data_IF_692684487940
#
_entry.id   IF_692684487940
#
_cell.length_a   1.000
_cell.length_b   1.000
_cell.length_c   1.000
_cell.angle_alpha   90.00
_cell.angle_beta   90.00
_cell.angle_gamma   90.00
#
_symmetry.space_group_name_H-M   'P 1'
#
loop_
_entity.id
_entity.type
_entity.pdbx_description
1 polymer ?
#
# COMPACT_ATOMS: atom_id res chain seq x y z
N UNK A 1 42.24 -29.97 -20.28
CA UNK A 1 43.21 -28.74 -20.64
C UNK A 1 42.74 -27.94 -21.91
N UNK A 2 41.98 -26.92 -21.49
CA UNK A 2 41.34 -26.27 -20.34
C UNK A 2 39.93 -25.48 -20.80
N UNK A 3 39.34 -24.75 -19.99
CA UNK A 3 37.82 -24.08 -20.19
C UNK A 3 39.11 -22.79 -21.16
N UNK A 4 37.70 -21.76 -21.68
CA UNK A 4 37.60 -20.78 -20.85
C UNK A 4 36.21 -19.87 -21.75
N UNK A 5 35.39 -19.63 -21.01
CA UNK A 5 34.26 -19.09 -21.42
C UNK A 5 34.78 -17.48 -21.26
N UNK A 6 33.48 -16.80 -21.70
CA UNK A 6 33.21 -15.43 -21.80
C UNK A 6 33.27 -14.50 -23.81
N UNK A 7 32.19 -13.97 -23.49
CA UNK A 7 31.55 -12.48 -22.68
C UNK A 7 30.06 -12.22 -23.64
N UNK A 8 28.94 -12.81 -23.35
CA UNK A 8 27.65 -12.43 -23.61
C UNK A 8 27.78 -10.74 -23.56
N UNK A 9 28.03 -9.65 -24.02
CA UNK A 9 27.43 -8.06 -24.27
C UNK A 9 26.29 -7.71 -24.02
N UNK A 10 26.15 -8.04 -22.76
CA UNK A 10 24.75 -7.67 -22.11
C UNK A 10 24.77 -5.79 -22.28
N UNK A 11 24.19 -5.70 -23.62
CA UNK A 11 23.84 -4.12 -23.47
C UNK A 11 22.90 -3.87 -22.55
N UNK A 12 23.15 -3.18 -21.41
CA UNK A 12 22.18 -2.82 -20.34
C UNK A 12 21.67 -1.65 -21.21
N UNK A 13 20.65 -2.04 -21.60
CA UNK A 13 19.22 -1.43 -21.77
C UNK A 13 18.72 -0.53 -20.11
N UNK A 14 19.79 0.80 -20.23
CA UNK A 14 18.64 1.59 -19.34
C UNK A 14 17.41 1.82 -19.50
N UNK A 15 16.87 1.33 -19.18
CA UNK A 15 15.32 1.65 -18.94
C UNK A 15 15.41 2.73 -18.37
N UNK A 16 15.59 4.04 -18.42
CA UNK A 16 15.39 5.11 -17.78
C UNK A 16 14.33 5.49 -16.89
N UNK A 17 14.35 5.96 -16.16
CA UNK A 17 13.40 6.16 -15.12
C UNK A 17 11.81 6.97 -15.73
N UNK A 18 11.01 6.50 -16.76
CA UNK A 18 9.71 7.13 -17.22
C UNK A 18 9.15 7.25 -15.73
N UNK A 19 8.87 8.65 -15.59
CA UNK A 19 8.00 9.53 -14.71
C UNK A 19 6.92 9.53 -15.28
N UNK A 20 5.93 8.66 -15.36
CA UNK A 20 4.79 9.28 -15.58
C UNK A 20 3.22 9.51 -14.53
N UNK A 21 3.13 10.86 -14.90
CA UNK A 21 2.29 12.12 -13.80
C UNK A 21 1.71 11.51 -12.86
N UNK A 22 1.77 12.67 -11.82
CA UNK A 22 0.61 12.77 -10.58
C UNK A 22 -0.64 11.72 -11.16
N UNK A 23 0.06 10.42 -10.07
CA UNK A 23 -0.80 9.38 -9.66
C UNK A 23 -0.84 7.72 -8.93
N UNK A 24 0.53 8.10 -9.65
CA UNK A 24 1.13 6.24 -8.88
C UNK A 24 2.19 6.01 -9.50
N UNK A 25 2.99 5.89 -8.08
CA UNK A 25 4.43 6.11 -8.21
C UNK A 25 5.19 4.36 -8.12
N UNK A 26 5.54 3.84 -9.45
CA UNK A 26 5.99 2.90 -9.52
C UNK A 26 7.58 2.59 -9.28
N UNK A 27 8.07 2.35 -8.34
CA UNK A 27 9.49 1.99 -8.02
C UNK A 27 10.50 1.12 -8.35
N UNK A 28 11.24 0.93 -8.94
CA UNK A 28 12.51 -0.38 -8.92
C UNK A 28 13.06 -0.13 -7.64
N UNK A 29 12.80 -1.35 -7.11
CA UNK A 29 13.60 -1.96 -5.75
C UNK A 29 14.59 -2.46 -6.11
N UNK A 30 15.67 -2.26 -5.81
CA UNK A 30 16.91 -2.84 -5.77
C UNK A 30 17.39 -3.81 -6.60
N UNK A 31 16.23 -4.49 -7.49
CA UNK A 31 16.33 -5.78 -8.20
C UNK A 31 14.95 -5.69 -9.59
N UNK A 32 14.86 -6.48 -9.97
CA UNK A 32 14.29 -6.12 -11.58
C UNK A 32 12.67 -5.79 -10.63
N UNK A 33 12.21 -6.08 -10.01
CA UNK A 33 10.83 -5.47 -9.66
C UNK A 33 10.12 -4.40 -9.18
N UNK A 34 9.22 -4.09 -10.38
CA UNK A 34 7.92 -2.48 -10.05
C UNK A 34 7.45 -2.95 -9.05
N UNK A 35 7.31 -1.71 -8.10
CA UNK A 35 6.24 -2.10 -6.91
C UNK A 35 5.82 -0.38 -6.67
N UNK A 36 4.51 -0.44 -6.46
CA UNK A 36 3.10 0.36 -5.87
C UNK A 36 3.20 1.42 -5.03
N UNK A 37 4.02 2.82 -4.79
CA UNK A 37 4.73 3.45 -3.56
C UNK A 37 3.24 3.68 -2.47
N UNK A 38 1.97 3.27 -3.11
CA UNK A 38 1.14 3.44 -2.09
C UNK A 38 0.69 1.78 -1.14
N UNK A 39 1.35 1.04 -1.97
CA UNK A 39 1.03 -0.92 -1.75
C UNK A 39 2.03 -1.17 -2.09
N UNK A 40 2.98 -1.26 -1.78
CA UNK A 40 4.44 -2.10 -1.65
C UNK A 40 4.35 -3.96 -1.86
N UNK A 41 2.93 -4.05 -1.19
CA UNK A 41 2.83 -5.44 -1.83
C UNK A 41 2.56 -5.42 -3.12
N UNK A 42 1.58 -5.15 -3.64
CA UNK A 42 1.50 -4.90 -5.42
C UNK A 42 2.72 -4.68 -6.51
N UNK A 43 3.22 -5.96 -6.83
CA UNK A 43 4.08 -6.48 -7.27
C UNK A 43 4.08 -6.34 -8.72
N UNK A 44 4.51 -5.80 -9.73
CA UNK A 44 4.20 -5.92 -11.39
C UNK A 44 5.46 -6.51 -12.09
N UNK A 45 5.08 -6.97 -13.32
CA UNK A 45 6.06 -7.49 -14.24
C UNK A 45 6.75 -6.07 -14.69
N UNK A 46 8.24 -5.94 -14.60
CA UNK A 46 8.62 -5.02 -15.26
C UNK A 46 9.01 -4.81 -16.75
N UNK A 47 8.68 -5.56 -17.74
CA UNK A 47 8.33 -5.85 -19.14
C UNK A 47 6.84 -5.44 -19.57
N UNK A 48 5.71 -5.37 -18.63
CA UNK A 48 4.69 -5.07 -19.44
C UNK A 48 3.63 -4.35 -18.34
N UNK A 49 4.26 -4.31 -17.29
CA UNK A 49 3.48 -3.57 -15.93
C UNK A 49 2.22 -4.61 -15.67
N UNK A 50 1.75 -5.57 -15.88
CA UNK A 50 0.92 -6.69 -15.56
C UNK A 50 0.98 -7.34 -13.88
N UNK A 51 0.33 -7.43 -13.13
CA UNK A 51 0.07 -8.32 -12.65
C UNK A 51 0.97 -9.57 -12.16
N UNK A 52 2.19 -9.44 -11.11
CA UNK A 52 2.95 -11.05 -10.88
C UNK A 52 1.70 -11.89 -10.67
N UNK A 53 2.28 -13.16 -10.45
CA UNK A 53 1.30 -14.27 -10.18
C UNK A 53 2.39 -14.83 -9.20
N UNK A 54 2.00 -15.49 -8.68
CA UNK A 54 2.89 -16.81 -7.96
C UNK A 54 2.89 -18.05 -8.38
N UNK A 55 3.99 -18.68 -8.54
CA UNK A 55 4.06 -19.94 -9.21
C UNK A 55 5.60 -20.69 -8.40
N UNK A 56 5.20 -21.99 -8.42
CA UNK A 56 5.95 -23.06 -7.33
C UNK A 56 7.09 -23.42 -8.81
N UNK A 57 8.61 -23.43 -8.51
CA UNK A 57 9.22 -24.83 -9.02
C UNK A 57 9.34 -25.59 -8.34
N UNK A 58 8.46 -26.48 -8.83
CA UNK A 58 8.81 -28.25 -7.64
C UNK A 58 10.36 -28.31 -8.03
N UNK A 59 10.83 -28.60 -8.73
CA UNK A 59 12.65 -29.11 -8.91
C UNK A 59 13.25 -28.75 -7.13
N UNK A 60 12.94 -27.31 -7.82
CA UNK A 60 13.85 -25.93 -6.37
C UNK A 60 13.22 -26.43 -5.59
N UNK A 61 11.90 -26.15 -5.55
CA UNK A 61 11.26 -26.36 -4.34
C UNK A 61 11.17 -24.78 -3.73
N UNK A 62 10.73 -23.50 -5.18
CA UNK A 62 11.40 -22.29 -4.28
C UNK A 62 10.36 -21.32 -5.67
N UNK A 63 10.07 -20.44 -4.74
CA UNK A 63 8.86 -19.09 -5.11
C UNK A 63 9.47 -18.47 -6.01
N UNK A 64 8.68 -18.53 -7.03
CA UNK A 64 8.78 -17.70 -8.08
C UNK A 64 7.28 -17.11 -8.68
N UNK A 65 7.55 -15.56 -9.10
CA UNK A 65 6.97 -15.00 -9.61
C UNK A 65 6.69 -15.52 -11.32
N UNK A 66 5.66 -15.32 -11.78
CA UNK A 66 5.33 -15.44 -13.11
C UNK A 66 4.47 -14.31 -13.77
N UNK A 67 4.43 -13.90 -14.84
CA UNK A 67 3.73 -12.70 -15.85
C UNK A 67 2.92 -13.97 -16.54
N UNK A 68 1.98 -14.16 -16.32
CA UNK A 68 0.91 -14.39 -17.61
C UNK A 68 0.47 -14.09 -18.65
N UNK A 69 0.89 -12.38 -18.91
CA UNK A 69 1.02 -12.17 -20.30
C UNK A 69 2.31 -12.10 -21.11
N UNK A 70 2.93 -11.99 -20.24
CA UNK A 70 4.63 -12.37 -21.20
C UNK A 70 5.33 -13.35 -21.10
N UNK A 71 4.82 -14.36 -19.89
CA UNK A 71 6.14 -15.28 -19.70
C UNK A 71 6.91 -15.11 -18.59
N UNK A 72 7.36 -13.88 -18.35
CA UNK A 72 8.32 -13.65 -17.85
C UNK A 72 8.52 -14.38 -16.07
N UNK A 73 9.37 -14.48 -15.43
CA UNK A 73 10.16 -15.12 -14.24
C UNK A 73 10.97 -14.47 -13.76
N UNK A 74 10.78 -14.65 -12.48
CA UNK A 74 11.81 -14.04 -11.77
C UNK A 74 11.73 -14.64 -9.96
N UNK A 75 12.38 -15.10 -8.98
CA UNK A 75 12.95 -15.66 -7.48
C UNK A 75 12.22 -14.64 -6.97
N UNK A 76 10.98 -15.20 -6.60
CA UNK A 76 10.51 -14.38 -5.52
C UNK A 76 11.41 -13.46 -4.15
N UNK A 77 10.71 -12.50 -3.48
CA UNK A 77 11.79 -12.55 -2.16
C UNK A 77 10.76 -13.35 -1.29
N UNK A 78 11.83 -14.22 -0.12
CA UNK A 78 10.91 -15.00 0.68
C UNK A 78 11.06 -13.95 2.09
N UNK A 79 11.43 -13.17 2.13
CA UNK A 79 11.07 -12.36 3.37
C UNK A 79 9.37 -12.08 4.09
N UNK A 80 9.03 -12.13 2.81
CA UNK A 80 7.24 -11.64 2.91
C UNK A 80 6.06 -13.03 2.37
N UNK A 81 5.61 -13.50 2.96
CA UNK A 81 4.24 -14.44 2.43
C UNK A 81 3.23 -13.37 1.37
N UNK A 82 2.80 -14.87 0.36
CA UNK A 82 2.18 -14.36 -0.99
C UNK A 82 0.93 -14.04 -0.21
N UNK A 83 -0.13 -14.46 0.87
CA UNK A 83 -1.34 -13.83 1.40
C UNK A 83 -1.00 -13.43 2.51
N UNK A 84 -1.21 -12.29 3.13
CA UNK A 84 -2.26 -12.13 4.55
C UNK A 84 -3.61 -11.57 4.41
N UNK A 85 -3.83 -12.20 5.61
CA UNK A 85 -5.39 -11.90 6.09
C UNK A 85 -5.14 -11.50 7.56
N UNK A 86 -5.57 -9.82 7.49
CA UNK A 86 -5.98 -9.03 8.60
C UNK A 86 -7.57 -9.46 9.04
N UNK A 87 -7.71 -10.51 9.70
CA UNK A 87 -9.30 -10.58 10.40
C UNK A 87 -9.57 -9.84 11.50
N UNK A 88 -8.71 -8.73 12.10
CA UNK A 88 -9.37 -8.05 13.07
C UNK A 88 -8.49 -6.60 12.48
N UNK A 89 -9.50 -5.48 11.91
CA UNK A 89 -8.88 -4.50 11.44
C UNK A 89 -7.97 -3.62 12.45
N UNK A 90 -7.01 -3.18 12.52
CA UNK A 90 -6.13 -2.00 13.80
C UNK A 90 -7.26 -1.04 13.61
N UNK A 91 -6.78 -0.18 14.73
CA UNK A 91 -7.37 1.42 15.05
C UNK A 91 -7.27 2.15 14.00
N UNK A 92 -5.72 2.34 14.00
CA UNK A 92 -5.09 3.43 12.80
C UNK A 92 -5.82 3.44 11.78
N UNK A 93 -5.97 2.24 10.85
CA UNK A 93 -6.49 2.17 9.79
C UNK A 93 -7.93 2.72 9.09
N UNK A 94 -8.66 2.78 10.77
CA UNK A 94 -9.86 3.79 10.86
C UNK A 94 -9.75 4.93 10.61
N UNK A 95 -8.84 5.95 11.11
CA UNK A 95 -8.59 7.24 11.52
C UNK A 95 -8.08 7.42 9.79
N UNK A 96 -7.11 6.24 9.21
CA UNK A 96 -6.30 6.72 7.72
C UNK A 96 -7.63 7.24 6.27
N UNK A 97 -8.96 6.14 6.87
CA UNK A 97 -9.59 6.35 5.87
C UNK A 97 -10.86 7.63 6.33
N UNK A 98 -10.76 8.27 7.00
CA UNK A 98 -11.56 9.70 7.64
C UNK A 98 -10.94 10.52 6.67
N UNK A 99 -11.82 11.34 5.69
CA UNK A 99 -10.95 12.57 5.27
C UNK A 99 -11.39 13.92 6.49
N UNK A 100 -10.40 15.12 6.21
CA UNK A 100 -10.33 16.15 6.28
C UNK A 100 -11.60 16.94 6.22
N UNK A 101 -12.32 16.26 5.25
CA UNK A 101 -13.38 17.06 4.59
C UNK A 101 -14.74 16.86 4.78
N UNK A 102 -14.60 15.86 6.01
CA UNK A 102 -15.76 15.94 6.81
C UNK A 102 -16.61 16.89 7.62
N UNK A 103 -15.09 17.45 8.23
CA UNK A 103 -15.61 18.52 8.98
C UNK A 103 -16.51 19.58 8.39
N UNK A 104 -16.70 19.78 6.99
CA UNK A 104 -17.45 20.37 6.08
C UNK A 104 -19.06 20.00 5.71
N UNK A 105 -19.66 18.80 6.39
CA UNK A 105 -20.27 17.88 6.11
C UNK A 105 -21.61 18.21 7.48
N UNK A 106 -22.67 18.99 6.55
CA UNK A 106 -23.44 19.54 7.66
C UNK A 106 -24.32 18.77 7.94
N UNK A 107 -24.40 17.66 8.06
CA UNK A 107 -25.34 16.44 8.65
C UNK A 107 -24.86 15.52 9.96
N UNK A 108 -23.57 15.71 9.59
CA UNK A 108 -22.94 15.44 11.32
C UNK A 108 -22.93 16.18 12.33
N UNK A 109 -22.84 15.58 13.31
CA UNK A 109 -23.50 16.48 14.97
C UNK A 109 -21.89 17.16 14.97
N UNK A 110 -21.98 18.53 15.42
CA UNK A 110 -20.78 19.42 15.60
C UNK A 110 -20.23 19.10 17.84
N UNK A 111 -19.20 19.53 17.91
CA UNK A 111 -18.60 19.24 18.80
C UNK A 111 -17.73 20.03 19.34
N UNK A 112 -17.78 20.78 20.74
CA UNK A 112 -17.00 21.92 21.34
C UNK A 112 -15.65 21.17 21.99
N UNK A 113 -14.96 20.00 21.29
CA UNK A 113 -13.67 19.60 22.06
C UNK A 113 -12.60 20.79 21.94
N UNK A 114 -11.43 20.61 22.22
CA UNK A 114 -10.76 21.10 21.94
C UNK A 114 -9.19 20.23 21.26
N UNK A 115 -8.89 20.86 20.10
CA UNK A 115 -8.43 20.21 19.15
C UNK A 115 -6.71 20.17 19.56
N UNK A 116 -6.17 19.24 19.57
CA UNK A 116 -4.36 18.72 20.08
C UNK A 116 -3.56 19.56 19.30
N UNK A 117 -4.00 19.85 18.20
CA UNK A 117 -2.61 20.16 17.06
C UNK A 117 -2.75 21.81 17.09
N UNK A 118 -4.23 22.34 16.85
CA UNK A 118 -4.41 23.43 17.00
C UNK A 118 -4.81 24.60 17.87
N UNK A 119 -5.38 23.76 19.20
CA UNK A 119 -6.01 24.42 20.02
C UNK A 119 -7.54 25.14 19.62
N UNK A 120 -8.08 25.00 18.74
CA UNK A 120 -9.97 25.23 18.21
C UNK A 120 -10.57 24.22 18.70
N UNK A 121 -11.97 24.40 19.08
CA UNK A 121 -12.89 24.13 19.85
C UNK A 121 -13.75 23.70 18.88
N UNK A 122 -13.73 24.06 17.54
CA UNK A 122 -14.96 23.47 16.54
C UNK A 122 -14.71 22.37 15.94
N UNK A 123 -15.38 21.37 16.22
CA UNK A 123 -15.17 19.87 15.34
C UNK A 123 -16.40 19.41 15.43
N UNK A 124 -16.60 18.03 13.99
CA UNK A 124 -17.34 17.19 13.83
C UNK A 124 -17.15 15.31 14.57
N UNK A 125 -18.29 15.03 14.97
CA UNK A 125 -18.20 13.52 15.03
C UNK A 125 -18.92 12.51 15.03
N UNK A 126 -18.54 11.56 14.76
CA UNK A 126 -19.70 10.12 14.14
C UNK A 126 -18.91 8.87 15.02
N UNK A 127 -20.00 7.86 14.90
CA UNK A 127 -19.47 6.78 15.60
C UNK A 127 -18.08 6.02 14.09
N UNK A 128 -17.40 5.44 14.28
CA UNK A 128 -16.31 4.77 13.73
C UNK A 128 -17.17 3.55 13.54
N UNK A 129 -16.85 3.37 12.25
CA UNK A 129 -17.22 1.83 10.93
C UNK A 129 -16.53 0.84 11.68
N UNK A 130 -16.58 0.15 12.53
CA UNK A 130 -16.15 -0.67 13.38
C UNK A 130 -15.88 -2.41 12.94
N UNK A 131 -16.92 -2.31 12.11
CA UNK A 131 -17.20 -3.24 10.94
C UNK A 131 -17.82 -4.47 12.01
N UNK A 132 -18.53 -5.99 11.60
CA UNK A 132 -19.80 -6.71 12.34
C UNK A 132 -19.08 -7.53 13.22
N UNK A 133 -17.62 -6.85 13.92
CA UNK A 133 -17.15 -7.81 14.89
C UNK A 133 -16.59 -6.96 16.35
N UNK A 134 -17.18 -5.64 16.04
CA UNK A 134 -16.71 -4.78 16.84
C UNK A 134 -17.60 -4.33 17.86
N UNK A 135 -17.40 -4.94 18.97
CA UNK A 135 -18.82 -4.48 20.51
C UNK A 135 -18.42 -2.84 21.13
N UNK A 136 -17.43 -2.17 20.60
CA UNK A 136 -17.02 -0.82 21.31
C UNK A 136 -17.47 0.11 20.37
N UNK A 137 -18.58 0.96 20.71
CA UNK A 137 -18.71 2.30 20.14
C UNK A 137 -17.80 3.39 20.51
N UNK A 138 -16.66 3.18 19.33
CA UNK A 138 -16.50 4.14 19.59
C UNK A 138 -16.45 5.35 18.29
N UNK A 139 -16.45 6.41 18.85
CA UNK A 139 -16.34 8.13 18.66
C UNK A 139 -15.28 8.39 17.62
N UNK A 140 -15.42 8.72 16.13
CA UNK A 140 -14.13 9.40 15.34
C UNK A 140 -14.44 11.27 15.73
N UNK A 141 -13.47 12.15 15.96
CA UNK A 141 -13.05 13.25 15.80
C UNK A 141 -12.74 13.98 14.54
N UNK A 142 -13.59 15.09 14.10
CA UNK A 142 -12.44 15.81 12.59
C UNK A 142 -12.87 17.00 13.00
N UNK A 143 -11.23 18.04 13.70
CA UNK A 143 -11.35 19.54 13.92
C UNK A 143 -11.57 20.30 12.66
N UNK A 144 -12.95 20.87 12.45
CA UNK A 144 -13.15 21.72 11.04
C UNK A 144 -11.91 23.22 10.47
N UNK A 145 -10.78 23.14 11.87
CA UNK A 145 -9.86 24.42 11.85
C UNK A 145 -8.20 23.84 11.02
N UNK A 146 -7.57 22.55 11.69
CA UNK A 146 -6.90 21.48 10.60
C UNK A 146 -6.98 20.58 10.03
N UNK A 147 -8.18 20.03 10.48
CA UNK A 147 -8.60 18.42 9.42
C UNK A 147 -8.01 17.27 10.57
N UNK A 148 -7.07 17.96 11.69
CA UNK A 148 -6.69 16.48 12.70
C UNK A 148 -7.93 15.72 12.90
N UNK A 149 -7.87 14.29 12.95
CA UNK A 149 -8.20 13.03 13.54
C UNK A 149 -8.18 12.69 14.62
N UNK A 150 -9.13 12.18 15.03
CA UNK A 150 -8.62 11.62 16.71
C UNK A 150 -9.77 10.66 17.07
N UNK A 151 -9.65 9.71 17.97
CA UNK A 151 -10.34 8.95 18.25
C UNK A 151 -10.22 9.30 19.81
N UNK A 152 -11.82 8.91 20.13
CA UNK A 152 -11.77 8.45 21.83
C UNK A 152 -12.60 7.30 22.44
N UNK A 153 -13.07 6.86 23.51
CA UNK A 153 -13.53 5.23 23.79
C UNK A 153 -14.40 5.76 24.70
#
# INVERSE_FOLDING_TARGET
MEDFIDEDQEERVGYGAMAVGAGGGMVVDGGAMVVDSRDPDRIFCPRCFNMWSPWEDRRLKTLMLKCNRCGYMEQADHTKPVHENYVVKQMKNILDNVSPAMGEDPTLHENAKSCSSCGGTQGVHFQADTGAKAESLKLVFVCKICGNKWMES
#
